data_IF_968617943965
#
_entry.id   IF_968617943965
#
_cell.length_a   1.000
_cell.length_b   1.000
_cell.length_c   1.000
_cell.angle_alpha   90.00
_cell.angle_beta   90.00
_cell.angle_gamma   90.00
#
_symmetry.space_group_name_H-M   'P 1'
#
loop_
_entity.id
_entity.type
_entity.pdbx_description
1 polymer ?
#
# COMPACT_ATOMS: atom_id res chain seq x y z
N UNK A 1 -58.79 -11.43 -33.50
CA UNK A 1 -58.20 -12.41 -32.39
C UNK A 1 -56.90 -12.89 -32.62
N UNK A 2 -56.05 -12.61 -31.95
CA UNK A 2 -54.78 -13.05 -31.88
C UNK A 2 -54.26 -12.09 -33.33
N UNK A 3 -53.54 -10.81 -32.70
CA UNK A 3 -52.00 -10.72 -32.07
C UNK A 3 -51.74 -9.56 -31.48
N UNK A 4 -52.79 -8.91 -30.98
CA UNK A 4 -52.43 -7.96 -30.54
C UNK A 4 -51.81 -8.00 -28.68
N UNK A 5 -50.82 -8.56 -28.18
CA UNK A 5 -50.62 -8.84 -26.93
C UNK A 5 -48.98 -9.38 -27.25
N UNK A 6 -47.70 -8.62 -27.49
CA UNK A 6 -46.38 -9.66 -27.21
C UNK A 6 -45.18 -8.43 -27.25
N UNK A 7 -45.88 -7.12 -27.24
CA UNK A 7 -44.32 -6.12 -26.94
C UNK A 7 -45.14 -5.25 -25.46
N UNK A 8 -45.49 -5.74 -25.11
CA UNK A 8 -45.74 -4.53 -23.51
C UNK A 8 -45.23 -5.59 -22.38
N UNK A 9 -43.98 -5.90 -22.63
CA UNK A 9 -42.98 -6.22 -20.89
C UNK A 9 -41.65 -6.35 -21.74
N UNK A 10 -40.87 -5.38 -22.24
CA UNK A 10 -39.52 -5.14 -21.79
C UNK A 10 -39.66 -4.29 -20.61
N UNK A 11 -39.64 -3.89 -19.73
CA UNK A 11 -39.63 -3.21 -18.12
C UNK A 11 -37.89 -3.66 -17.98
N UNK A 12 -37.63 -2.42 -18.07
CA UNK A 12 -36.78 -1.33 -17.07
C UNK A 12 -36.03 -2.43 -16.10
N UNK A 13 -34.37 -3.23 -16.91
CA UNK A 13 -33.34 -3.59 -16.21
C UNK A 13 -32.17 -2.50 -16.98
N UNK A 14 -32.98 -0.94 -17.00
CA UNK A 14 -31.33 -0.64 -16.28
C UNK A 14 -30.62 -1.09 -15.14
N UNK A 15 -29.66 -1.73 -14.79
CA UNK A 15 -29.25 -1.94 -13.59
C UNK A 15 -28.83 -0.51 -12.75
N UNK A 16 -29.82 -0.21 -12.00
CA UNK A 16 -29.48 1.23 -11.00
C UNK A 16 -28.73 0.02 -9.87
N UNK A 17 -27.64 0.88 -9.79
CA UNK A 17 -26.64 0.48 -8.71
C UNK A 17 -27.45 0.21 -7.45
N UNK A 18 -27.69 -1.22 -6.92
CA UNK A 18 -28.18 -1.63 -5.76
C UNK A 18 -27.55 -0.84 -4.43
N UNK A 19 -28.40 0.37 -4.23
CA UNK A 19 -27.77 0.46 -2.77
C UNK A 19 -28.35 0.19 -1.89
N UNK A 20 -27.59 -0.90 -1.48
CA UNK A 20 -27.61 -1.20 -0.06
C UNK A 20 -28.12 -0.54 1.29
N UNK A 21 -29.13 -0.44 1.36
CA UNK A 21 -29.48 0.86 2.56
C UNK A 21 -29.17 0.02 3.83
N UNK A 22 -28.19 0.80 4.77
CA UNK A 22 -27.74 0.17 6.55
C UNK A 22 -28.92 0.60 6.34
N UNK A 23 -29.35 -0.34 7.87
CA UNK A 23 -30.31 -0.44 9.04
C UNK A 23 -29.15 0.26 10.30
N UNK A 24 -29.80 1.42 11.01
CA UNK A 24 -28.96 1.76 12.59
C UNK A 24 -28.85 1.02 13.62
N UNK A 25 -28.40 0.39 13.36
CA UNK A 25 -28.23 -0.85 15.40
C UNK A 25 -27.33 -1.47 14.72
N UNK A 26 -26.21 -1.56 15.69
CA UNK A 26 -25.69 -3.05 16.41
C UNK A 26 -24.82 -3.92 15.62
N UNK A 27 -23.99 -3.51 14.43
CA UNK A 27 -22.98 -4.12 13.49
C UNK A 27 -21.71 -3.40 13.06
N UNK A 28 -21.05 -3.75 13.19
CA UNK A 28 -19.76 -3.45 12.70
C UNK A 28 -19.39 -3.31 11.47
N UNK A 29 -19.83 -2.42 10.66
CA UNK A 29 -19.94 -2.49 8.91
C UNK A 29 -18.42 -2.25 8.94
N UNK A 30 -17.60 -3.12 8.14
CA UNK A 30 -15.91 -3.25 7.55
C UNK A 30 -16.69 -2.72 5.79
N UNK A 31 -16.06 -2.12 5.50
CA UNK A 31 -15.98 -2.09 3.49
C UNK A 31 -15.95 -3.58 3.32
N UNK A 32 -16.44 -3.92 2.06
CA UNK A 32 -16.26 -4.79 0.99
C UNK A 32 -15.83 -4.61 0.29
N UNK A 33 -15.91 -4.62 -1.40
CA UNK A 33 -15.76 -4.22 -2.28
C UNK A 33 -16.51 -2.24 -2.53
N UNK A 34 -17.63 -2.60 -1.74
CA UNK A 34 -17.97 -1.25 -1.63
C UNK A 34 -18.37 -1.15 -0.13
N UNK A 35 -18.72 0.48 -0.63
CA UNK A 35 -19.17 1.18 1.48
C UNK A 35 -20.66 1.00 0.77
N UNK A 36 -21.16 0.61 2.12
CA UNK A 36 -22.88 0.51 2.55
C UNK A 36 -22.71 2.63 2.49
N UNK A 37 -24.34 2.95 2.35
CA UNK A 37 -24.88 4.21 2.74
C UNK A 37 -25.68 4.34 3.08
N UNK A 38 -25.81 5.55 4.66
CA UNK A 38 -27.15 5.56 4.82
C UNK A 38 -28.38 6.03 4.02
N UNK A 39 -29.54 6.12 4.41
CA UNK A 39 -30.89 6.57 3.18
C UNK A 39 -30.81 7.98 3.59
N UNK A 40 -30.31 8.51 4.91
CA UNK A 40 -30.43 9.88 4.34
C UNK A 40 -28.75 10.46 5.94
N UNK A 41 -28.31 11.62 6.10
CA UNK A 41 -27.15 11.76 7.05
C UNK A 41 -28.30 11.68 8.56
N UNK A 42 -29.25 12.12 8.27
CA UNK A 42 -30.40 11.93 9.74
C UNK A 42 -30.26 10.46 10.49
N UNK A 43 -30.50 9.16 9.81
CA UNK A 43 -30.42 8.17 10.21
C UNK A 43 -28.29 7.70 10.47
N UNK A 44 -27.63 8.32 10.03
CA UNK A 44 -26.42 8.35 10.78
C UNK A 44 -26.18 9.26 12.22
N UNK A 45 -27.04 10.04 12.18
CA UNK A 45 -27.00 10.92 13.28
C UNK A 45 -27.34 12.28 13.21
N UNK A 46 -26.64 12.22 11.95
CA UNK A 46 -26.92 14.35 11.80
C UNK A 46 -27.85 14.87 11.99
N UNK A 47 -27.40 15.85 12.42
CA UNK A 47 -28.77 17.20 12.28
C UNK A 47 -29.12 17.71 11.70
N UNK A 48 -29.73 18.05 10.61
CA UNK A 48 -29.71 18.39 9.33
C UNK A 48 -29.66 19.80 9.56
N UNK A 49 -30.35 20.87 10.14
CA UNK A 49 -29.37 22.19 10.50
C UNK A 49 -27.95 22.54 10.42
N UNK A 50 -27.41 21.68 11.13
CA UNK A 50 -25.92 21.23 11.18
C UNK A 50 -25.07 21.26 10.38
N UNK A 51 -25.50 20.30 9.04
CA UNK A 51 -25.09 19.67 8.27
C UNK A 51 -25.23 20.48 7.34
N UNK A 52 -26.16 21.21 7.01
CA UNK A 52 -26.15 22.46 6.22
C UNK A 52 -25.45 23.60 5.76
N UNK A 53 -25.23 23.92 7.43
CA UNK A 53 -24.13 24.45 7.46
C UNK A 53 -22.27 24.82 6.84
N UNK A 54 -22.33 23.12 7.03
CA UNK A 54 -21.43 22.55 6.90
C UNK A 54 -21.01 22.63 5.05
N UNK A 55 -21.91 22.52 4.82
CA UNK A 55 -22.52 22.21 3.18
C UNK A 55 -22.47 23.44 2.60
N UNK A 56 -22.47 24.95 3.00
CA UNK A 56 -22.74 26.23 3.07
C UNK A 56 -20.58 26.56 2.77
N UNK A 57 -20.27 25.93 3.87
CA UNK A 57 -18.95 26.13 3.70
C UNK A 57 -18.46 25.97 2.78
N UNK A 58 -18.57 24.25 2.69
CA UNK A 58 -17.81 22.92 1.54
C UNK A 58 -18.17 24.02 0.12
N UNK A 59 -19.57 24.39 -0.36
CA UNK A 59 -20.06 24.92 -1.57
C UNK A 59 -19.52 26.30 -1.62
N UNK A 60 -18.61 27.26 -0.41
CA UNK A 60 -18.44 28.33 -0.48
C UNK A 60 -17.05 28.72 -0.82
N UNK A 61 -16.31 27.48 -0.61
CA UNK A 61 -15.02 26.78 -0.50
C UNK A 61 -14.97 26.00 -2.17
N UNK A 62 -13.53 26.06 -2.66
CA UNK A 62 -13.43 25.34 -3.96
C UNK A 62 -12.43 23.82 -2.93
N UNK A 63 -13.57 23.15 -2.75
CA UNK A 63 -13.12 22.15 -2.46
C UNK A 63 -13.51 20.29 -3.37
N UNK A 64 -12.59 19.73 -3.52
CA UNK A 64 -12.80 18.73 -4.29
C UNK A 64 -13.94 17.88 -3.98
N UNK A 65 -13.42 17.49 -2.66
CA UNK A 65 -14.63 16.57 -2.38
C UNK A 65 -14.66 16.23 -0.65
N UNK A 66 -15.32 15.95 0.09
CA UNK A 66 -15.74 15.50 1.07
C UNK A 66 -16.25 14.28 1.84
N UNK A 67 -16.03 13.05 2.24
CA UNK A 67 -16.58 11.66 2.59
C UNK A 67 -16.19 12.18 4.30
N UNK A 68 -17.73 11.21 5.06
CA UNK A 68 -17.73 11.46 5.82
C UNK A 68 -18.19 9.93 6.12
N UNK A 69 -17.97 9.36 6.79
CA UNK A 69 -18.09 7.67 7.32
C UNK A 69 -18.08 7.85 8.71
N UNK A 70 -19.68 6.78 9.18
CA UNK A 70 -19.40 6.69 10.60
C UNK A 70 -20.69 5.45 10.85
N UNK A 71 -19.65 4.87 11.98
CA UNK A 71 -19.82 3.19 11.95
C UNK A 71 -20.15 2.15 10.51
N UNK A 72 -19.10 3.02 9.93
CA UNK A 72 -18.69 1.78 8.44
C UNK A 72 -19.62 1.89 6.99
N UNK A 73 -20.35 3.42 7.27
CA UNK A 73 -21.25 3.36 6.09
C UNK A 73 -21.14 5.10 5.91
N UNK A 74 -21.12 5.44 4.91
CA UNK A 74 -21.31 6.73 4.59
C UNK A 74 -22.58 7.14 4.42
N UNK A 75 -22.17 8.66 5.63
CA UNK A 75 -23.00 9.80 5.68
C UNK A 75 -23.33 10.45 4.79
N UNK A 76 -22.28 10.97 4.11
CA UNK A 76 -22.18 12.06 3.79
C UNK A 76 -21.17 11.79 2.19
N UNK A 77 -21.61 12.29 1.09
CA UNK A 77 -20.86 11.89 0.11
C UNK A 77 -20.71 13.17 -1.10
N UNK A 78 -19.71 14.11 -0.96
CA UNK A 78 -19.77 15.24 -1.86
C UNK A 78 -18.83 15.57 -2.63
N UNK A 79 -19.06 16.16 -3.71
CA UNK A 79 -17.80 16.28 -4.77
C UNK A 79 -17.17 14.83 -5.36
N UNK A 80 -16.04 14.98 -5.78
CA UNK A 80 -15.04 14.10 -6.77
C UNK A 80 -14.85 12.77 -5.97
N UNK A 81 -15.69 11.60 -4.94
CA UNK A 81 -14.60 10.96 -4.61
C UNK A 81 -14.56 9.52 -4.94
N UNK A 82 -14.61 9.69 -6.14
CA UNK A 82 -14.63 8.58 -6.77
C UNK A 82 -13.36 8.73 -7.86
N UNK A 83 -12.64 9.58 -7.78
CA UNK A 83 -11.74 10.75 -8.69
C UNK A 83 -10.34 10.34 -7.83
N UNK A 84 -9.25 10.00 -8.84
CA UNK A 84 -7.64 9.45 -8.08
C UNK A 84 -6.94 11.26 -7.80
N UNK A 85 -6.67 11.45 -6.58
CA UNK A 85 -5.96 12.63 -6.21
C UNK A 85 -4.59 11.88 -6.16
N UNK A 86 -3.62 12.63 -6.30
CA UNK A 86 -1.95 13.22 -5.50
C UNK A 86 -2.52 13.27 -3.75
N UNK A 87 -2.34 12.15 -2.93
CA UNK A 87 -2.26 12.22 -2.09
C UNK A 87 -1.13 13.01 -0.68
N UNK A 88 -0.37 13.04 -1.38
CA UNK A 88 0.62 14.02 -0.96
C UNK A 88 1.45 13.36 0.35
N UNK A 89 1.52 13.85 1.38
CA UNK A 89 1.96 13.81 2.35
C UNK A 89 1.20 12.78 3.41
N UNK A 90 -0.37 12.59 2.86
CA UNK A 90 -1.42 12.00 3.45
C UNK A 90 -0.83 9.94 3.25
N UNK A 91 0.35 10.00 2.22
CA UNK A 91 1.27 8.60 2.24
C UNK A 91 1.68 7.97 3.48
N UNK A 92 2.21 9.04 3.65
CA UNK A 92 2.95 8.76 5.33
C UNK A 92 2.35 7.77 6.67
N UNK A 93 0.84 8.62 6.45
CA UNK A 93 0.02 7.93 7.46
C UNK A 93 -0.43 6.62 7.24
N UNK A 94 -0.92 6.48 5.62
CA UNK A 94 -0.98 4.94 5.08
C UNK A 94 0.48 4.00 5.31
N UNK A 95 1.69 4.70 5.47
CA UNK A 95 2.78 3.85 5.32
C UNK A 95 2.73 3.33 6.41
N UNK A 96 2.51 4.30 7.95
CA UNK A 96 2.26 3.78 9.23
C UNK A 96 1.53 3.37 9.69
N UNK A 97 0.29 3.10 8.87
CA UNK A 97 -1.07 2.07 9.46
C UNK A 97 -0.19 0.30 8.48
N UNK A 98 0.35 0.63 7.37
CA UNK A 98 0.92 -0.73 6.76
C UNK A 98 1.93 -1.18 7.94
N UNK A 99 2.99 -0.40 8.70
CA UNK A 99 3.81 -0.87 9.48
C UNK A 99 3.33 -1.70 10.70
N UNK A 100 2.10 -0.65 11.20
CA UNK A 100 1.45 -1.35 12.17
C UNK A 100 0.61 -2.87 12.40
N UNK A 101 0.17 -2.84 10.54
CA UNK A 101 -0.81 -4.37 10.56
C UNK A 101 0.39 -5.83 10.70
N UNK A 102 1.64 -4.64 9.81
CA UNK A 102 2.36 -6.12 9.60
C UNK A 102 3.84 -6.07 11.30
N UNK A 103 3.04 -5.74 12.18
CA UNK A 103 4.13 -5.19 12.86
C UNK A 103 5.34 -6.51 13.42
N UNK A 104 4.29 -7.57 13.95
CA UNK A 104 4.50 -9.00 14.17
C UNK A 104 5.98 -9.52 13.53
N UNK A 105 5.68 -9.14 11.83
CA UNK A 105 7.11 -9.79 11.26
C UNK A 105 8.18 -8.40 10.62
N UNK A 106 8.30 -7.46 11.64
CA UNK A 106 9.33 -6.47 11.20
C UNK A 106 10.18 -6.16 12.57
N UNK A 107 11.05 -6.31 12.58
CA UNK A 107 12.28 -5.85 13.37
C UNK A 107 12.38 -4.39 13.33
N UNK A 108 12.11 -3.56 14.10
CA UNK A 108 12.22 -2.33 14.31
C UNK A 108 13.26 -1.56 14.94
N UNK A 109 14.18 -2.64 15.40
CA UNK A 109 15.40 -2.63 16.11
C UNK A 109 16.58 -2.85 14.76
N UNK A 110 16.28 -3.00 13.90
CA UNK A 110 17.36 -3.15 12.90
C UNK A 110 17.94 -1.49 12.25
N UNK A 111 18.94 -1.47 12.61
CA UNK A 111 19.91 -0.46 11.82
C UNK A 111 19.64 -0.45 10.65
N UNK A 112 19.71 1.17 10.07
CA UNK A 112 19.84 1.19 8.52
C UNK A 112 21.17 0.34 7.92
N UNK A 113 22.26 0.13 8.50
CA UNK A 113 23.33 -0.58 8.28
C UNK A 113 23.09 -2.13 7.87
N UNK A 114 21.98 -2.81 9.03
CA UNK A 114 21.63 -3.96 9.11
C UNK A 114 20.39 -4.35 7.98
N UNK A 115 20.04 -3.21 7.55
CA UNK A 115 18.56 -3.06 6.39
C UNK A 115 19.64 -2.59 5.00
N UNK A 116 20.92 -2.42 5.03
CA UNK A 116 21.31 -2.16 3.55
C UNK A 116 21.02 -0.77 2.66
N UNK A 117 20.78 0.43 3.68
CA UNK A 117 20.13 1.39 3.71
C UNK A 117 21.51 2.56 3.47
N UNK A 118 21.95 3.26 2.63
CA UNK A 118 22.73 4.02 2.43
C UNK A 118 22.98 4.57 1.79
N UNK A 119 21.71 5.24 0.73
CA UNK A 119 21.27 6.74 0.04
C UNK A 119 22.48 6.70 -0.91
N UNK A 120 22.93 5.69 -1.83
CA UNK A 120 24.49 5.64 -2.38
C UNK A 120 26.01 6.31 -1.65
N UNK A 121 25.93 5.30 -0.34
CA UNK A 121 27.37 5.84 0.25
C UNK A 121 27.42 6.49 1.15
N UNK A 122 26.23 7.31 0.89
CA UNK A 122 26.62 8.93 1.64
C UNK A 122 26.20 9.26 3.17
N UNK A 123 25.54 7.71 3.97
CA UNK A 123 25.68 8.00 5.16
C UNK A 123 26.77 7.91 5.84
N UNK A 124 26.78 8.60 7.24
CA UNK A 124 28.36 8.64 7.74
C UNK A 124 27.63 6.97 8.91
N UNK A 125 28.89 6.61 9.83
CA UNK A 125 28.46 5.86 10.51
C UNK A 125 27.51 5.90 11.52
N UNK A 126 27.38 7.23 12.53
CA UNK A 126 26.38 7.80 12.95
C UNK A 126 24.75 7.80 12.51
N UNK A 127 24.77 7.80 11.42
CA UNK A 127 23.74 7.66 10.34
C UNK A 127 23.33 5.97 10.21
N UNK A 128 23.81 5.54 9.84
CA UNK A 128 23.99 4.10 9.99
C UNK A 128 23.60 3.40 10.93
N UNK A 129 23.69 3.75 12.31
CA UNK A 129 22.77 3.17 13.33
C UNK A 129 21.69 3.56 13.97
N UNK A 130 21.27 4.43 13.01
CA UNK A 130 19.49 4.93 13.19
C UNK A 130 18.87 3.39 12.97
N UNK A 131 17.67 3.34 14.01
CA UNK A 131 16.71 2.15 13.48
C UNK A 131 15.60 2.37 12.62
N UNK A 132 15.37 1.16 11.92
CA UNK A 132 13.63 1.62 11.35
C UNK A 132 12.99 2.25 12.22
N UNK A 133 12.54 1.67 13.45
CA UNK A 133 11.82 2.58 14.79
C UNK A 133 12.23 4.40 14.40
N UNK A 134 13.39 4.63 14.62
CA UNK A 134 14.10 5.89 14.63
C UNK A 134 13.05 6.24 12.78
N UNK A 135 13.91 5.57 11.79
CA UNK A 135 13.08 5.94 10.66
C UNK A 135 11.74 6.62 10.47
N UNK A 136 10.90 5.72 11.05
CA UNK A 136 9.38 5.90 10.71
C UNK A 136 8.66 6.67 11.74
N UNK A 137 9.42 6.93 12.45
CA UNK A 137 8.90 8.07 13.76
C UNK A 137 9.60 9.43 13.23
N UNK A 138 10.40 9.33 12.25
CA UNK A 138 11.06 10.65 11.83
C UNK A 138 12.29 11.11 13.02
N UNK A 139 12.64 10.32 13.62
CA UNK A 139 14.05 10.91 14.42
C UNK A 139 15.48 10.17 14.00
N UNK A 140 15.46 9.91 12.66
CA UNK A 140 16.66 8.99 12.40
C UNK A 140 17.95 9.89 12.55
N UNK A 141 17.66 11.23 12.63
CA UNK A 141 18.96 11.95 13.18
C UNK A 141 19.72 12.04 11.44
N UNK A 142 19.03 11.42 10.21
CA UNK A 142 19.38 11.61 9.10
C UNK A 142 18.97 12.99 8.69
N UNK A 143 19.64 14.10 8.15
CA UNK A 143 19.22 15.17 7.36
C UNK A 143 19.88 15.40 6.54
N UNK A 144 19.55 14.70 5.37
CA UNK A 144 19.62 14.70 3.75
C UNK A 144 18.68 15.39 2.89
N UNK A 145 18.68 15.89 1.93
CA UNK A 145 18.05 16.31 0.70
C UNK A 145 17.29 15.41 0.48
N UNK A 146 15.32 15.29 0.43
CA UNK A 146 15.11 14.66 -0.18
C UNK A 146 14.02 15.19 -1.00
N UNK A 147 13.58 13.89 -1.86
CA UNK A 147 12.33 14.19 -3.12
C UNK A 147 11.32 14.82 -2.16
N UNK A 148 10.59 15.53 -2.46
CA UNK A 148 9.13 16.30 -2.39
C UNK A 148 9.40 17.36 -1.48
N UNK A 149 10.49 17.62 -0.74
CA UNK A 149 11.04 18.89 -0.08
C UNK A 149 10.63 20.45 -0.56
N UNK A 150 10.04 21.64 -0.30
CA UNK A 150 10.01 22.62 -0.55
C UNK A 150 10.06 23.85 1.13
N UNK A 151 10.62 25.16 0.38
CA UNK A 151 10.15 26.09 1.50
C UNK A 151 10.83 25.77 2.41
N UNK A 152 10.04 25.98 3.76
CA UNK A 152 10.52 26.01 5.04
C UNK A 152 11.07 24.34 5.77
N UNK A 153 10.61 23.11 4.92
CA UNK A 153 11.12 22.48 5.56
C UNK A 153 12.78 21.76 4.81
N UNK A 154 12.96 23.13 3.79
CA UNK A 154 14.74 22.85 3.23
C UNK A 154 15.55 23.56 3.85
N UNK A 155 14.61 25.00 4.40
CA UNK A 155 15.35 26.24 5.59
C UNK A 155 15.10 25.55 6.63
N UNK A 156 14.10 25.00 7.30
CA UNK A 156 14.01 24.39 8.45
C UNK A 156 15.25 23.22 8.79
N UNK A 157 16.02 22.40 8.02
CA UNK A 157 16.46 21.42 7.88
C UNK A 157 17.19 22.06 9.06
N UNK A 158 17.35 20.82 10.43
CA UNK A 158 18.52 20.65 10.97
C UNK A 158 20.04 20.25 10.49
N UNK A 159 21.06 21.03 10.81
CA UNK A 159 22.37 20.97 10.81
C UNK A 159 22.92 19.18 10.58
N UNK A 160 23.78 18.73 9.23
CA UNK A 160 23.77 17.48 9.91
C UNK A 160 24.69 17.02 10.37
N UNK A 161 24.18 15.76 11.62
CA UNK A 161 25.11 15.66 12.34
C UNK A 161 24.83 16.34 14.05
N UNK A 162 23.75 17.02 13.56
CA UNK A 162 23.25 17.58 15.32
C UNK A 162 22.54 17.08 16.34
N UNK A 163 22.22 16.14 15.87
CA UNK A 163 21.50 15.12 16.52
C UNK A 163 21.46 13.96 16.32
N UNK A 164 21.57 12.75 17.78
CA UNK A 164 21.80 11.68 17.56
C UNK A 164 20.42 10.69 16.88
N UNK A 165 21.19 10.13 16.57
CA UNK A 165 19.64 8.80 16.00
C UNK A 165 18.49 8.60 17.20
N UNK A 166 16.91 8.65 17.06
CA UNK A 166 16.30 8.84 18.19
C UNK A 166 16.00 9.97 18.83
N UNK A 167 16.96 11.06 18.94
CA UNK A 167 17.41 11.94 20.06
C UNK A 167 16.27 13.35 19.61
N UNK A 168 15.91 13.55 18.37
CA UNK A 168 15.19 14.48 18.09
C UNK A 168 14.12 14.27 16.86
N UNK A 169 13.01 15.17 17.32
CA UNK A 169 11.94 14.94 16.30
C UNK A 169 12.18 15.99 15.03
N UNK A 170 12.05 15.61 14.01
CA UNK A 170 12.07 16.76 12.77
C UNK A 170 11.27 15.78 11.51
N UNK A 171 10.30 17.10 10.93
CA UNK A 171 9.53 16.21 10.32
C UNK A 171 10.22 16.39 8.82
N UNK A 172 10.18 14.96 8.34
CA UNK A 172 11.83 14.53 7.68
C UNK A 172 11.29 13.81 6.32
N UNK A 173 11.47 14.20 5.15
CA UNK A 173 10.63 13.46 4.06
C UNK A 173 12.11 12.65 3.71
N UNK A 174 13.12 12.81 4.08
CA UNK A 174 14.24 11.70 3.97
C UNK A 174 13.55 10.40 4.31
N UNK A 175 13.36 10.57 6.03
CA UNK A 175 12.64 9.68 6.65
C UNK A 175 11.81 8.35 6.27
N UNK A 176 10.94 9.40 5.40
CA UNK A 176 9.51 8.87 4.90
C UNK A 176 9.55 7.88 3.66
N UNK A 177 10.41 8.66 2.43
CA UNK A 177 11.27 7.90 1.60
C UNK A 177 11.82 6.47 1.99
N UNK A 178 12.91 6.65 2.73
CA UNK A 178 13.37 5.31 3.39
C UNK A 178 12.56 4.39 3.80
N UNK A 179 11.75 4.48 4.73
CA UNK A 179 10.96 4.31 5.22
C UNK A 179 9.92 3.08 4.10
N UNK A 180 9.26 3.72 3.06
CA UNK A 180 8.23 2.62 1.78
C UNK A 180 9.30 2.55 0.91
N UNK A 181 10.85 2.19 0.94
CA UNK A 181 11.64 1.54 0.52
C UNK A 181 12.18 0.16 1.23
N UNK A 182 11.89 0.50 2.36
CA UNK A 182 12.87 -0.66 3.91
C UNK A 182 12.09 -2.23 3.46
N UNK A 183 10.91 -1.99 2.98
CA UNK A 183 10.31 -3.33 2.69
C UNK A 183 11.12 -4.32 1.31
N UNK A 184 11.36 -3.79 0.45
CA UNK A 184 12.16 -4.08 -0.63
C UNK A 184 13.48 -4.23 -0.14
N UNK A 185 14.29 -3.29 0.88
CA UNK A 185 15.66 -3.78 1.16
C UNK A 185 15.75 -4.83 2.16
N UNK A 186 14.38 -5.39 3.19
CA UNK A 186 14.19 -6.49 3.97
C UNK A 186 14.13 -8.06 2.74
N UNK A 187 13.34 -7.53 2.00
CA UNK A 187 13.07 -8.67 1.15
C UNK A 187 14.37 -9.11 0.36
N UNK A 188 15.20 -8.02 -0.05
CA UNK A 188 16.59 -8.85 -0.66
C UNK A 188 17.43 -9.19 0.33
N UNK A 189 17.46 -8.73 1.71
CA UNK A 189 18.19 -9.90 2.82
C UNK A 189 17.58 -11.17 3.06
N UNK A 190 16.71 -11.52 3.13
CA UNK A 190 15.75 -12.28 3.47
C UNK A 190 15.95 -13.60 2.25
N UNK A 191 16.20 -13.09 0.65
CA UNK A 191 16.59 -13.94 -0.23
C UNK A 191 17.99 -13.88 -0.20
N UNK A 192 19.03 -13.43 0.07
CA UNK A 192 20.26 -13.77 0.60
C UNK A 192 20.40 -14.63 1.71
N UNK A 193 19.45 -14.47 2.33
CA UNK A 193 18.99 -15.80 3.93
C UNK A 193 18.43 -17.16 3.48
N UNK A 194 18.20 -17.32 2.26
CA UNK A 194 17.84 -18.49 1.25
C UNK A 194 15.68 -18.38 2.34
N UNK A 195 15.53 -17.03 3.51
CA UNK A 195 14.21 -17.13 3.50
C UNK A 195 13.28 -16.57 2.45
N UNK A 196 12.71 -17.31 1.61
CA UNK A 196 11.87 -17.00 0.23
C UNK A 196 10.50 -16.63 0.71
N UNK A 197 10.12 -16.67 1.91
CA UNK A 197 8.79 -16.74 2.41
C UNK A 197 8.84 -15.40 3.06
N UNK A 198 9.59 -15.37 3.97
CA UNK A 198 10.10 -13.99 4.95
C UNK A 198 10.19 -13.22 3.38
N UNK A 199 11.03 -12.75 2.48
CA UNK A 199 11.26 -12.59 1.22
C UNK A 199 9.55 -11.99 0.36
N UNK A 200 8.53 -12.85 -0.21
CA UNK A 200 7.50 -12.55 -0.60
C UNK A 200 6.52 -11.62 0.45
N UNK A 201 6.63 -12.51 1.43
CA UNK A 201 5.86 -11.00 2.24
C UNK A 201 6.28 -10.11 2.45
N UNK A 202 7.52 -9.48 2.47
CA UNK A 202 8.11 -7.83 2.34
C UNK A 202 7.87 -7.42 1.16
N UNK A 203 8.03 -8.51 -0.26
CA UNK A 203 7.47 -7.99 -1.31
C UNK A 203 6.09 -7.72 -1.64
N UNK A 204 5.52 -8.11 -1.29
CA UNK A 204 3.84 -8.00 -0.80
C UNK A 204 3.63 -6.67 -0.27
N UNK A 205 4.29 -6.23 0.97
CA UNK A 205 4.09 -5.24 1.78
C UNK A 205 4.82 -3.63 0.53
N UNK A 206 5.58 -4.36 0.33
CA UNK A 206 6.69 -3.16 -0.44
C UNK A 206 5.41 -2.79 -2.17
N UNK A 207 4.78 -3.93 -2.85
CA UNK A 207 4.01 -3.80 -4.06
C UNK A 207 2.57 -3.21 -3.85
N UNK A 208 1.86 -3.54 -1.99
CA UNK A 208 0.80 -2.82 -1.85
C UNK A 208 0.81 -1.49 -1.80
N UNK A 209 2.13 -1.06 -0.91
CA UNK A 209 1.97 0.36 -0.68
C UNK A 209 2.15 1.04 -2.21
N UNK A 210 2.95 0.22 -3.19
CA UNK A 210 3.53 1.19 -4.31
C UNK A 210 3.77 -0.05 -5.23
N UNK A 211 2.56 -0.14 -6.04
CA UNK A 211 2.72 -1.17 -7.18
C UNK A 211 3.52 -0.98 -7.93
N UNK A 212 3.73 -0.39 -8.38
CA UNK A 212 4.84 0.30 -9.63
C UNK A 212 6.37 0.48 -9.18
N UNK A 213 6.69 -0.32 -8.15
CA UNK A 213 8.16 -0.02 -7.73
C UNK A 213 8.54 -0.84 -8.34
N UNK A 214 9.65 -0.13 -8.94
CA UNK A 214 10.32 -0.99 -9.68
C UNK A 214 11.29 -2.25 -9.37
N UNK A 215 12.45 -2.15 -8.33
CA UNK A 215 13.35 -2.96 -7.72
C UNK A 215 12.29 -3.88 -7.11
N UNK A 216 11.23 -4.03 -6.53
CA UNK A 216 10.33 -4.93 -5.87
C UNK A 216 9.80 -5.87 -7.20
N UNK A 217 9.31 -4.91 -8.19
CA UNK A 217 8.68 -5.94 -9.27
C UNK A 217 9.55 -6.95 -9.81
N UNK A 218 10.61 -6.32 -10.36
CA UNK A 218 12.01 -7.37 -10.78
C UNK A 218 12.38 -8.19 -9.16
N UNK A 219 12.55 -7.99 -8.16
CA UNK A 219 13.00 -9.13 -7.53
C UNK A 219 11.59 -10.08 -7.72
N UNK A 220 10.01 -10.03 -7.40
CA UNK A 220 9.09 -10.97 -7.65
C UNK A 220 9.35 -11.64 -8.74
N UNK A 221 9.92 -10.82 -9.93
CA UNK A 221 9.87 -12.09 -11.17
C UNK A 221 11.57 -12.88 -11.33
N UNK A 222 12.41 -12.81 -10.43
CA UNK A 222 13.62 -12.99 -10.23
C UNK A 222 13.12 -13.97 -9.33
N UNK A 223 12.25 -13.95 -8.38
CA UNK A 223 11.98 -15.03 -7.13
C UNK A 223 11.12 -16.70 -8.39
N UNK A 224 10.31 -15.54 -9.07
CA UNK A 224 9.28 -16.59 -9.94
C UNK A 224 10.10 -17.54 -10.81
N UNK A 225 11.04 -16.79 -11.48
CA UNK A 225 11.75 -17.29 -12.30
C UNK A 225 12.51 -18.75 -11.63
N UNK A 226 13.25 -18.56 -10.49
CA UNK A 226 14.18 -19.89 -9.16
C UNK A 226 12.86 -20.67 -8.81
N UNK A 227 11.80 -20.39 -9.11
CA UNK A 227 10.94 -21.10 -8.18
C UNK A 227 10.23 -22.16 -9.12
N UNK A 228 9.34 -21.75 -10.28
CA UNK A 228 9.10 -22.31 -11.04
C UNK A 228 9.59 -22.50 -12.69
N UNK A 229 10.33 -22.16 -13.21
CA UNK A 229 10.62 -21.23 -14.54
C UNK A 229 12.02 -22.79 -14.55
N UNK A 230 13.10 -22.39 -13.77
CA UNK A 230 14.34 -23.12 -13.98
C UNK A 230 13.93 -24.91 -13.38
N UNK A 231 12.97 -25.10 -12.26
CA UNK A 231 12.91 -26.35 -11.80
C UNK A 231 12.16 -27.09 -12.96
N UNK A 232 11.10 -26.31 -13.67
CA UNK A 232 10.03 -26.54 -14.62
C UNK A 232 11.14 -27.55 -15.88
N UNK A 233 11.88 -26.55 -16.49
CA UNK A 233 12.96 -26.97 -17.40
C UNK A 233 13.59 -27.97 -16.93
N UNK A 234 14.00 -27.99 -15.86
CA UNK A 234 15.00 -28.96 -15.21
C UNK A 234 14.43 -30.44 -15.77
N UNK A 235 13.05 -30.30 -14.91
CA UNK A 235 11.91 -31.76 -14.91
C UNK A 235 11.83 -32.07 -16.46
N UNK A 236 11.98 -31.11 -17.63
CA UNK A 236 11.64 -31.48 -19.10
C UNK A 236 12.55 -31.96 -19.36
N UNK A 237 13.96 -31.61 -19.46
CA UNK A 237 15.11 -32.45 -19.58
C UNK A 237 15.50 -33.45 -19.53
N UNK A 238 15.03 -33.69 -18.01
CA UNK A 238 15.10 -35.03 -17.30
C UNK A 238 13.86 -36.34 -17.99
N UNK A 239 13.09 -35.23 -18.36
CA UNK A 239 12.15 -36.52 -18.82
C UNK A 239 12.63 -36.94 -20.48
N UNK A 240 12.84 -35.70 -20.89
CA UNK A 240 13.69 -36.56 -22.45
C UNK A 240 14.82 -37.00 -22.19
N UNK A 241 15.81 -37.15 -20.83
CA UNK A 241 17.09 -37.58 -21.35
C UNK A 241 16.70 -39.52 -21.27
N UNK A 242 15.60 -39.21 -19.62
CA UNK A 242 14.92 -40.40 -19.94
C UNK A 242 14.42 -41.55 -21.00
N UNK A 243 13.64 -40.94 -21.44
CA UNK A 243 12.71 -41.07 -23.23
C UNK A 243 14.14 -41.27 -23.97
N UNK A 244 15.25 -40.59 -24.38
CA UNK A 244 16.15 -40.97 -24.94
C UNK A 244 17.03 -42.36 -24.43
N UNK A 245 17.09 -42.52 -23.32
CA UNK A 245 17.91 -43.56 -22.74
C UNK A 245 17.43 -44.82 -22.78
N UNK A 246 15.94 -44.62 -22.75
CA UNK A 246 14.79 -45.87 -22.93
C UNK A 246 14.87 -46.22 -24.37
N UNK A 247 15.23 -45.00 -25.18
CA UNK A 247 15.06 -45.68 -27.02
C UNK A 247 16.28 -46.54 -27.23
N UNK A 248 17.04 -46.03 -26.77
CA UNK A 248 18.78 -46.42 -26.81
C UNK A 248 18.91 -47.75 -26.35
N UNK A 249 18.42 -48.01 -25.20
CA UNK A 249 18.56 -49.03 -24.62
C UNK A 249 18.09 -50.53 -25.29
N UNK A 250 16.39 -49.98 -25.92
CA UNK A 250 15.94 -50.80 -26.44
C UNK A 250 16.45 -51.43 -28.38
N UNK A 251 17.10 -50.73 -28.28
CA UNK A 251 17.88 -50.86 -29.88
C UNK A 251 19.22 -51.25 -29.23
N UNK A 252 19.59 -51.78 -27.98
CA UNK A 252 20.96 -52.28 -28.35
C UNK A 252 20.31 -53.81 -27.40
N UNK A 253 19.72 -54.20 -27.19
CA UNK A 253 18.95 -55.59 -26.57
C UNK A 253 18.24 -56.56 -28.20
#
# INVERSE_FOLDING_TARGET
>A
MKWMLFFILLLIELGFPSFSYANSEGEDRYPTEYWHQYPSPEQAGFISGRLAKVEKFYNKREFASLLIIKHGAIAVDWGENSRRFLVHSIRKSMLSALYGVHSSDIDFHKTLLELDIDDNNTLTKKERSATLLNVISSRSGVYLPAAAEGGQMMSGRPKRGSHAPGSHWWYNNWDFNVAGSAYTNMAKIYIAQENIDGAKKMLDQALHFEPRHKQANNLVQTLAIKEWLLPGIALVIGVLALIIFVVLRKRSS
#
